data_IF_601332085746
#
_entry.id   IF_601332085746
#
_cell.length_a   1.000
_cell.length_b   1.000
_cell.length_c   1.000
_cell.angle_alpha   90.00
_cell.angle_beta   90.00
_cell.angle_gamma   90.00
#
_symmetry.space_group_name_H-M   'P 1'
#
loop_
_entity.id
_entity.type
_entity.pdbx_description
1 polymer ?
#
# COMPACT_ATOMS: atom_id res chain seq x y z
N UNK A 1 -19.44 21.35 -6.53
CA UNK A 1 -19.26 20.65 -5.92
C UNK A 1 -17.88 19.57 -6.05
N UNK A 2 -16.78 19.76 -5.38
CA UNK A 2 -16.05 18.77 -5.82
C UNK A 2 -16.34 17.34 -5.61
N UNK A 3 -16.61 16.43 -6.43
CA UNK A 3 -16.79 15.07 -5.77
C UNK A 3 -15.62 14.71 -4.73
N UNK A 4 -15.78 14.25 -3.05
CA UNK A 4 -14.68 13.95 -2.42
C UNK A 4 -14.25 12.76 -2.29
N UNK A 5 -14.07 12.11 -3.57
CA UNK A 5 -13.24 10.58 -3.69
C UNK A 5 -12.06 10.83 -2.52
N UNK A 6 -11.62 9.62 -2.39
CA UNK A 6 -10.35 9.25 -1.50
C UNK A 6 -9.28 9.03 -2.02
N UNK A 7 -8.00 8.97 -1.79
CA UNK A 7 -7.00 8.14 -2.16
C UNK A 7 -6.47 7.41 -1.24
N UNK A 8 -6.43 6.31 -1.16
CA UNK A 8 -5.55 5.48 -0.18
C UNK A 8 -3.97 4.84 -0.52
N UNK A 9 -3.23 5.08 0.17
CA UNK A 9 -2.03 4.16 0.15
C UNK A 9 -1.89 3.10 0.58
N UNK A 10 -1.25 1.76 0.34
CA UNK A 10 -1.45 0.55 1.16
C UNK A 10 -0.33 -0.19 0.69
N UNK A 11 0.39 -0.49 2.10
CA UNK A 11 1.70 -1.02 2.10
C UNK A 11 2.01 -1.98 3.50
N UNK A 12 2.65 -3.10 3.10
CA UNK A 12 3.16 -3.59 2.02
C UNK A 12 1.86 -4.48 1.16
N UNK A 13 1.84 -4.09 -0.25
CA UNK A 13 0.46 -4.81 -1.09
C UNK A 13 0.81 -5.66 -1.90
N UNK A 14 1.76 -6.95 -1.68
CA UNK A 14 2.35 -7.85 -2.29
C UNK A 14 1.93 -9.28 -1.62
N UNK A 15 1.50 -9.26 -0.47
CA UNK A 15 0.69 -10.29 0.22
C UNK A 15 -0.82 -10.62 -0.68
N UNK A 16 -1.64 -11.80 -0.25
CA UNK A 16 -2.81 -12.00 -0.75
C UNK A 16 -3.62 -11.02 -0.02
N UNK A 17 -3.22 -11.05 1.60
CA UNK A 17 -4.35 -10.59 2.30
C UNK A 17 -4.30 -9.09 2.12
N UNK A 18 -3.38 -8.03 1.76
CA UNK A 18 -3.36 -6.71 1.30
C UNK A 18 -3.86 -6.64 -0.22
N UNK A 19 -3.40 -7.56 -1.08
CA UNK A 19 -4.03 -7.91 -2.63
C UNK A 19 -5.60 -7.47 -2.32
N UNK A 20 -6.23 -8.93 -2.04
CA UNK A 20 -7.30 -8.74 -1.48
C UNK A 20 -8.26 -8.18 -0.88
N UNK A 21 -7.71 -7.40 0.12
CA UNK A 21 -8.22 -6.41 0.66
C UNK A 21 -8.56 -4.82 -0.17
N UNK A 22 -7.50 -4.25 -1.39
CA UNK A 22 -7.62 -3.29 -2.38
C UNK A 22 -8.35 -4.13 -3.20
N UNK A 23 -8.70 -5.46 -3.81
CA UNK A 23 -9.50 -6.16 -4.80
C UNK A 23 -11.43 -5.87 -3.77
N UNK A 24 -11.01 -6.29 -2.82
CA UNK A 24 -12.28 -5.66 -2.57
C UNK A 24 -13.35 -4.34 -2.28
N UNK A 25 -11.88 -3.35 -1.73
CA UNK A 25 -12.53 -2.21 -1.58
C UNK A 25 -12.66 -1.52 -3.16
N UNK A 26 -12.03 -2.23 -4.65
CA UNK A 26 -12.37 -1.68 -5.54
C UNK A 26 -13.56 -2.50 -6.14
N UNK A 27 -14.02 -3.24 -5.75
CA UNK A 27 -15.39 -4.36 -6.29
C UNK A 27 -16.42 -3.95 -5.31
N UNK A 28 -16.21 -3.53 -4.17
CA UNK A 28 -17.59 -2.75 -3.76
C UNK A 28 -18.64 -1.69 -3.57
N UNK A 29 -19.39 -1.28 -3.14
CA UNK A 29 -19.99 -0.01 -2.89
C UNK A 29 -18.88 1.02 -2.79
N UNK A 30 -18.06 0.88 -2.50
CA UNK A 30 -16.65 1.35 -1.98
C UNK A 30 -16.34 2.71 -3.10
N UNK A 31 -16.21 1.53 -4.11
CA UNK A 31 -15.42 1.91 -5.31
C UNK A 31 -15.98 3.55 -6.01
N UNK A 32 -17.02 3.63 -5.86
CA UNK A 32 -17.11 4.81 -6.32
C UNK A 32 -16.66 6.23 -5.49
N UNK A 33 -16.63 5.80 -4.36
CA UNK A 33 -15.74 6.65 -3.26
C UNK A 33 -14.11 6.71 -3.37
N UNK A 34 -14.01 6.20 -4.45
CA UNK A 34 -12.11 5.92 -4.22
C UNK A 34 -11.42 6.40 -5.60
N UNK A 35 -10.58 7.60 -5.41
CA UNK A 35 -10.41 8.01 -6.89
C UNK A 35 -9.01 7.27 -7.07
N UNK A 36 -8.27 7.02 -6.06
CA UNK A 36 -6.69 6.35 -6.05
C UNK A 36 -6.16 5.28 -5.42
N UNK A 37 -5.66 4.14 -5.14
CA UNK A 37 -5.03 3.13 -4.65
C UNK A 37 -3.43 3.26 -4.72
N UNK A 38 -2.79 3.62 -4.11
CA UNK A 38 -1.37 3.32 -3.97
C UNK A 38 -0.92 2.34 -3.30
N UNK A 39 -0.30 1.07 -4.15
CA UNK A 39 0.31 -0.22 -3.67
C UNK A 39 1.47 -0.18 -3.89
N UNK A 40 2.00 0.24 -2.74
CA UNK A 40 3.50 -0.24 -2.39
C UNK A 40 4.06 -1.84 -2.86
N UNK A 41 4.67 -2.40 -3.52
CA UNK A 41 5.11 -3.66 -3.32
C UNK A 41 6.22 -4.34 -2.85
N UNK A 42 7.14 -4.90 -2.45
CA UNK A 42 8.42 -5.80 -2.96
C UNK A 42 8.92 -6.26 -3.86
N UNK A 43 7.98 -7.08 -4.14
CA UNK A 43 7.67 -8.03 -5.20
C UNK A 43 6.68 -7.77 -6.76
N UNK A 44 7.42 -7.02 -7.68
CA UNK A 44 6.00 -6.64 -8.83
C UNK A 44 5.41 -7.67 -9.64
N UNK A 45 6.52 -8.83 -9.09
CA UNK A 45 5.93 -10.00 -10.21
C UNK A 45 5.20 -10.87 -9.20
N UNK A 46 4.94 -10.97 -7.92
CA UNK A 46 4.19 -11.60 -7.23
C UNK A 46 2.46 -11.56 -7.91
N UNK A 47 1.92 -13.33 -7.87
CA UNK A 47 1.46 -13.51 -8.88
C UNK A 47 -0.52 -12.35 -8.41
N UNK A 48 -0.29 -11.95 -7.26
CA UNK A 48 -1.76 -11.15 -6.32
C UNK A 48 -1.36 -9.60 -7.54
N UNK A 49 -0.39 -9.11 -7.31
CA UNK A 49 -0.24 -7.78 -7.54
C UNK A 49 -0.49 -7.71 -9.16
N UNK A 50 -0.76 -8.67 -10.20
CA UNK A 50 -0.90 -8.88 -11.38
C UNK A 50 -2.25 -8.72 -11.12
N UNK A 51 -2.88 -9.26 -10.10
CA UNK A 51 -4.24 -9.14 -10.50
C UNK A 51 -4.71 -7.67 -10.58
N UNK A 52 -3.84 -6.79 -9.13
CA UNK A 52 -4.52 -5.36 -9.05
C UNK A 52 -4.15 -4.38 -10.32
N UNK A 53 -3.73 -5.14 -11.03
CA UNK A 53 -3.12 -4.70 -12.59
C UNK A 53 -4.14 -4.30 -13.51
N UNK A 54 -5.21 -4.79 -13.40
CA UNK A 54 -6.41 -4.57 -13.79
C UNK A 54 -7.52 -3.78 -13.14
N UNK A 55 -7.04 -3.01 -12.45
CA UNK A 55 -7.80 -1.74 -12.22
C UNK A 55 -7.55 -0.60 -12.07
N UNK A 56 -7.87 0.26 -13.08
CA UNK A 56 -7.68 2.22 -13.55
C UNK A 56 -7.20 2.56 -12.42
N UNK A 57 -7.85 2.57 -10.95
CA UNK A 57 -7.76 3.35 -9.89
C UNK A 57 -6.23 2.98 -8.66
N UNK A 58 -5.79 1.52 -9.45
CA UNK A 58 -4.82 1.39 -9.21
C UNK A 58 -3.33 1.54 -9.24
N UNK A 59 -2.50 2.62 -8.76
CA UNK A 59 -0.72 2.81 -8.77
C UNK A 59 -0.19 1.56 -7.96
N UNK A 60 0.31 0.70 -9.19
CA UNK A 60 1.76 -0.06 -8.19
C UNK A 60 3.05 0.56 -8.09
N UNK A 61 3.52 0.51 -6.62
CA UNK A 61 5.27 1.57 -7.16
C UNK A 61 5.95 0.31 -6.01
N UNK A 62 7.28 0.04 -6.47
CA UNK A 62 8.29 -0.69 -5.44
C UNK A 62 8.69 0.20 -4.51
N UNK A 63 8.05 -0.28 -3.40
CA UNK A 63 9.23 -0.05 -1.82
C UNK A 63 10.31 -0.40 -1.57
N UNK A 64 11.94 0.07 -1.68
CA UNK A 64 13.28 -0.39 -0.80
C UNK A 64 13.60 0.71 -0.27
N UNK A 65 14.78 -0.08 -0.05
CA UNK A 65 15.66 1.29 0.69
C UNK A 65 16.15 2.66 -0.93
N UNK A 66 15.59 2.53 -1.67
CA UNK A 66 16.29 3.34 -2.63
C UNK A 66 14.91 4.15 -3.15
N UNK A 67 13.77 3.47 -2.86
CA UNK A 67 12.72 4.23 -3.45
C UNK A 67 12.01 4.83 -2.38
N UNK A 68 12.33 5.03 -1.00
CA UNK A 68 12.02 6.13 0.02
C UNK A 68 11.35 7.05 -0.12
N UNK A 69 11.76 8.06 -1.42
CA UNK A 69 10.98 8.90 -2.03
C UNK A 69 9.84 8.77 -2.52
N UNK A 70 10.05 7.51 -3.05
CA UNK A 70 8.43 7.53 -3.75
C UNK A 70 7.43 7.08 -2.65
N UNK A 71 7.64 6.56 -1.78
CA UNK A 71 7.32 5.74 -0.42
C UNK A 71 6.44 6.97 0.07
N UNK A 72 7.08 8.06 0.51
CA UNK A 72 7.23 9.03 1.06
C UNK A 72 6.36 10.23 0.34
N UNK A 73 6.32 9.86 -1.04
CA UNK A 73 5.30 11.31 -1.91
C UNK A 73 3.98 10.34 -1.86
N UNK A 74 3.73 9.37 -2.06
CA UNK A 74 2.48 8.27 -2.35
C UNK A 74 1.59 8.24 -0.75
N UNK A 75 2.81 8.35 0.36
CA UNK A 75 1.92 8.73 1.86
C UNK A 75 1.20 10.04 2.06
N UNK A 76 1.90 10.82 1.53
CA UNK A 76 1.60 12.28 1.41
C UNK A 76 0.49 12.81 0.68
N UNK A 77 0.13 12.09 -0.37
CA UNK A 77 -1.14 12.43 -1.62
C UNK A 77 -1.82 11.26 -1.00
N UNK A 78 -2.16 10.47 -0.10
CA UNK A 78 -3.13 9.91 0.16
C UNK A 78 -3.81 9.86 1.14
N UNK A 79 -5.43 10.13 1.39
CA UNK A 79 -5.93 10.90 2.32
C UNK A 79 -5.61 9.74 3.30
N UNK A 80 -5.82 8.28 3.39
CA UNK A 80 -5.11 8.00 4.30
C UNK A 80 -4.02 6.64 3.82
N UNK A 81 -3.84 6.19 5.06
CA UNK A 81 -2.43 4.98 4.62
C UNK A 81 -2.82 4.00 5.56
N UNK A 82 -2.59 2.85 4.55
CA UNK A 82 -3.13 1.14 5.33
C UNK A 82 -1.74 0.51 5.73
N UNK A 83 -1.15 0.70 6.62
CA UNK A 83 -0.29 -0.29 7.22
C UNK A 83 -0.48 -1.77 7.57
N UNK A 84 -0.54 -2.54 6.23
CA UNK A 84 -1.09 -3.98 6.45
C UNK A 84 0.17 -4.99 7.01
N UNK A 85 -0.12 -5.71 8.36
CA UNK A 85 0.73 -6.39 8.98
C UNK A 85 1.17 -7.84 8.16
N UNK A 86 2.80 -7.68 7.69
CA UNK A 86 2.90 -8.96 7.15
C UNK A 86 2.91 -10.12 7.91
N UNK A 87 1.70 -11.16 8.10
CA UNK A 87 2.44 -12.01 9.07
C UNK A 87 3.17 -13.10 8.20
N UNK A 88 4.14 -13.12 8.00
CA UNK A 88 5.87 -13.98 8.12
C UNK A 88 5.23 -15.05 8.45
N UNK A 89 4.35 -15.93 7.50
CA UNK A 89 4.12 -17.68 7.94
C UNK A 89 4.87 -18.62 7.20
N UNK A 90 6.47 -18.04 7.08
CA UNK A 90 7.66 -18.86 6.52
C UNK A 90 8.66 -18.90 7.81
N UNK A 91 9.18 -19.62 8.59
CA UNK A 91 9.86 -19.48 9.69
C UNK A 91 11.16 -18.90 9.21
N UNK A 92 11.98 -18.37 7.92
CA UNK A 92 12.69 -18.02 7.63
C UNK A 92 12.52 -16.06 7.70
N UNK A 93 11.20 -16.35 7.06
CA UNK A 93 11.04 -14.83 6.20
C UNK A 93 10.63 -13.50 7.68
N UNK A 94 10.60 -14.09 8.77
CA UNK A 94 9.66 -13.34 10.01
C UNK A 94 10.52 -12.28 10.21
N UNK A 95 11.87 -12.18 10.02
CA UNK A 95 12.71 -11.54 10.73
C UNK A 95 13.32 -10.12 9.69
N UNK A 96 12.75 -9.79 8.49
CA UNK A 96 13.20 -9.08 7.41
C UNK A 96 11.30 -8.37 6.95
N UNK A 97 10.64 -8.97 7.53
CA UNK A 97 9.18 -8.39 7.30
C UNK A 97 8.76 -7.56 8.23
N UNK A 98 9.42 -8.11 9.50
CA UNK A 98 9.11 -7.20 10.90
C UNK A 98 10.09 -5.93 10.38
N UNK A 99 10.97 -6.14 10.10
CA UNK A 99 12.04 -4.63 9.72
C UNK A 99 11.65 -3.95 9.11
N UNK A 100 11.05 -4.55 7.82
CA UNK A 100 10.47 -3.33 7.03
C UNK A 100 8.94 -2.90 7.15
N UNK A 101 8.15 -3.38 7.95
CA UNK A 101 7.39 -2.99 8.90
C UNK A 101 7.88 -1.96 9.50
N UNK A 102 8.54 -1.65 10.51
CA UNK A 102 8.79 -1.01 11.54
C UNK A 102 9.46 0.24 10.76
N UNK A 103 10.64 0.00 9.58
CA UNK A 103 10.67 1.22 9.11
C UNK A 103 9.67 2.04 8.07
N UNK A 104 8.47 1.28 7.83
CA UNK A 104 7.36 2.08 7.01
C UNK A 104 6.81 2.71 8.48
N UNK A 105 6.06 1.86 9.46
CA UNK A 105 5.74 2.74 10.28
C UNK A 105 6.48 4.15 11.21
N UNK A 106 7.47 4.12 10.93
CA UNK A 106 8.85 5.20 11.40
C UNK A 106 8.24 6.23 10.02
N UNK A 107 8.60 6.00 8.78
CA UNK A 107 8.42 6.68 7.71
C UNK A 107 7.14 8.08 7.95
N UNK A 108 5.95 6.40 8.00
CA UNK A 108 4.96 7.41 8.36
C UNK A 108 4.61 8.49 9.32
N UNK A 109 5.50 7.88 10.68
CA UNK A 109 4.92 8.74 12.03
C UNK A 109 5.79 9.83 11.66
N UNK A 110 6.91 10.21 10.50
CA UNK A 110 7.96 11.20 10.85
C UNK A 110 7.35 11.74 9.71
N UNK A 111 6.51 11.79 8.44
CA UNK A 111 5.97 12.39 7.62
C UNK A 111 4.59 13.32 8.51
N UNK A 112 3.71 12.49 9.33
CA UNK A 112 2.56 12.88 9.85
C UNK A 112 3.14 14.21 10.81
N UNK A 113 3.91 14.23 11.87
CA UNK A 113 4.11 15.12 12.36
C UNK A 113 4.77 16.84 11.62
N UNK A 114 5.56 15.94 10.59
CA UNK A 114 5.50 17.44 9.63
C UNK A 114 4.76 17.77 8.82
N UNK A 115 3.44 17.57 8.83
CA UNK A 115 2.03 17.68 8.37
C UNK A 115 1.40 18.61 8.98
#
# INVERSE_FOLDING_TARGET
>A
MSSSKMTFCVLPCDSWGACGMVMAMLQGSAKHMIEKVYCGVMNKHAPCVDMLKEFDQVHIFEYSQDHMGEVEKCMKQADSVILYPMHAGHQGEQQHGYEWMMKLWKQYLEMAQKA
#
